data_IF_206791547713
#
_entry.id   IF_206791547713
#
_cell.length_a   1.000
_cell.length_b   1.000
_cell.length_c   1.000
_cell.angle_alpha   90.00
_cell.angle_beta   90.00
_cell.angle_gamma   90.00
#
_symmetry.space_group_name_H-M   'P 1'
#
loop_
_entity.id
_entity.type
_entity.pdbx_description
1 polymer ?
#
# COMPACT_ATOMS: atom_id res chain seq x y z
N UNK A 1 36.90 -2.91 4.30
CA UNK A 1 35.59 -2.47 5.38
C UNK A 1 35.07 -1.60 5.09
N UNK A 2 33.57 -1.45 4.52
CA UNK A 2 32.77 -0.11 4.23
C UNK A 2 32.81 0.73 3.52
N UNK A 3 32.49 0.58 2.47
CA UNK A 3 32.44 1.80 1.43
C UNK A 3 30.75 0.80 0.20
N UNK A 4 29.80 0.86 0.83
CA UNK A 4 28.37 0.42 0.45
C UNK A 4 28.33 1.98 -0.37
N UNK A 5 28.41 2.45 -1.00
CA UNK A 5 27.82 3.47 -1.76
C UNK A 5 26.69 2.55 -2.72
N UNK A 6 25.93 3.35 -2.16
CA UNK A 6 24.52 3.27 -3.49
C UNK A 6 23.45 4.40 -2.96
N UNK A 7 23.75 5.65 -3.44
CA UNK A 7 23.46 7.15 -3.87
C UNK A 7 22.63 6.31 -5.19
N UNK A 8 21.09 5.71 -4.28
CA UNK A 8 19.91 5.89 -5.38
C UNK A 8 19.40 6.78 -5.95
N UNK A 9 19.11 7.26 -6.68
CA UNK A 9 19.00 8.99 -7.22
C UNK A 9 17.65 9.32 -6.33
N UNK A 10 17.85 10.13 -6.49
CA UNK A 10 16.33 10.58 -5.99
C UNK A 10 15.10 11.05 -7.05
N UNK A 11 14.67 9.66 -7.46
CA UNK A 11 13.26 10.14 -8.09
C UNK A 11 12.07 9.28 -6.65
N UNK A 12 10.80 10.28 -7.41
CA UNK A 12 9.98 9.86 -6.24
C UNK A 12 9.17 8.82 -6.68
N UNK A 13 10.42 7.63 -6.61
CA UNK A 13 9.58 6.03 -6.81
C UNK A 13 9.32 5.40 -5.53
N UNK A 14 8.46 5.38 -5.20
CA UNK A 14 7.53 4.41 -3.83
C UNK A 14 8.00 3.00 -4.50
N UNK A 15 9.32 3.20 -3.95
CA UNK A 15 9.55 1.57 -3.94
C UNK A 15 9.13 0.35 -3.02
N UNK A 16 8.90 1.55 -1.87
CA UNK A 16 8.19 0.41 -0.70
C UNK A 16 7.27 1.17 -0.17
N UNK A 17 6.04 1.15 -0.56
CA UNK A 17 5.20 2.00 0.13
C UNK A 17 4.77 1.58 1.72
N UNK A 18 4.81 1.97 2.59
CA UNK A 18 4.30 1.90 3.74
C UNK A 18 3.21 2.98 4.10
N UNK A 19 2.25 2.25 4.85
CA UNK A 19 0.98 2.05 5.89
C UNK A 19 2.03 3.63 7.31
N UNK A 20 1.76 4.88 6.99
CA UNK A 20 2.36 5.93 8.13
C UNK A 20 1.74 5.57 9.25
N UNK A 21 2.30 5.61 10.62
CA UNK A 21 2.43 5.06 11.63
C UNK A 21 0.82 5.76 12.78
N UNK A 22 0.50 7.05 11.61
CA UNK A 22 -0.80 8.08 12.22
C UNK A 22 -2.08 7.01 11.75
N UNK A 23 -1.78 6.02 10.74
CA UNK A 23 -3.29 5.57 10.35
C UNK A 23 -3.33 3.96 10.83
N UNK A 24 -4.29 3.08 10.70
CA UNK A 24 -4.69 1.86 11.43
C UNK A 24 -5.32 1.55 10.91
N UNK A 25 -5.18 0.22 9.55
CA UNK A 25 -6.21 -0.26 9.62
C UNK A 25 -6.72 -1.43 10.31
N UNK A 26 -8.16 -1.48 10.63
CA UNK A 26 -9.27 -2.53 11.45
C UNK A 26 -10.51 -3.03 10.22
N UNK A 27 -10.70 -4.41 11.01
CA UNK A 27 -11.62 -4.90 10.01
C UNK A 27 -12.82 -4.68 11.20
N UNK A 28 -13.99 -4.04 10.02
CA UNK A 28 -15.20 -3.65 10.29
C UNK A 28 -16.38 -5.01 10.00
N UNK A 29 -16.50 -5.95 11.23
CA UNK A 29 -17.13 -6.85 10.69
C UNK A 29 -19.11 -6.43 10.79
N UNK A 30 -19.42 -5.48 10.66
CA UNK A 30 -20.53 -4.47 10.76
C UNK A 30 -20.96 -4.18 9.25
N UNK A 31 -19.95 -3.88 8.70
CA UNK A 31 -19.50 -3.48 6.95
C UNK A 31 -19.39 -4.65 6.26
N UNK A 32 -18.68 -5.77 6.92
CA UNK A 32 -17.69 -6.73 6.09
C UNK A 32 -17.15 -6.19 5.32
N UNK A 33 -15.85 -5.17 5.64
CA UNK A 33 -14.96 -4.12 4.86
C UNK A 33 -14.04 -3.69 5.94
N UNK A 34 -12.94 -3.21 5.30
CA UNK A 34 -11.70 -2.85 5.96
C UNK A 34 -12.30 -1.51 6.33
N UNK A 35 -11.64 -1.11 7.06
CA UNK A 35 -11.73 0.78 7.69
C UNK A 35 -10.09 0.86 7.79
N UNK A 36 -9.67 2.40 7.19
CA UNK A 36 -8.42 2.93 7.45
C UNK A 36 -8.76 4.41 8.52
N UNK A 37 -8.24 3.97 9.79
CA UNK A 37 -8.82 5.02 10.67
C UNK A 37 -7.74 5.80 10.93
N UNK A 38 -8.29 7.13 10.85
CA UNK A 38 -6.55 8.21 11.22
C UNK A 38 -7.31 9.74 12.14
N UNK A 39 -6.72 10.43 12.49
CA UNK A 39 -6.98 11.14 13.57
C UNK A 39 -8.18 12.08 12.94
N UNK A 40 -8.46 13.05 11.82
CA UNK A 40 -9.24 13.63 11.18
C UNK A 40 -10.17 12.41 10.55
N UNK A 41 -10.55 11.42 10.52
CA UNK A 41 -11.90 10.53 9.99
C UNK A 41 -11.41 9.51 10.33
N UNK A 42 -12.09 8.74 9.14
CA UNK A 42 -12.17 6.84 8.65
C UNK A 42 -12.45 6.73 7.07
N UNK A 43 -11.63 5.96 6.54
CA UNK A 43 -11.48 5.82 5.06
C UNK A 43 -11.88 4.14 5.08
N UNK A 44 -13.07 4.43 4.05
CA UNK A 44 -13.64 2.47 4.14
C UNK A 44 -13.10 2.12 2.95
N UNK A 45 -11.90 0.94 2.60
CA UNK A 45 -11.73 0.37 1.94
C UNK A 45 -12.39 -0.92 1.58
N UNK A 46 -12.40 -1.19 0.24
CA UNK A 46 -13.13 -2.25 -0.38
C UNK A 46 -11.95 -3.43 -0.06
N UNK A 47 -12.45 -5.13 -0.17
CA UNK A 47 -11.74 -5.91 -0.01
C UNK A 47 -9.78 -5.63 -0.79
N UNK A 48 -10.00 -5.91 -2.15
CA UNK A 48 -8.72 -5.53 -2.54
C UNK A 48 -7.94 -4.39 -2.31
N UNK A 49 -8.58 -3.12 -1.48
CA UNK A 49 -7.93 -1.68 -1.60
C UNK A 49 -6.96 -2.32 -0.04
N UNK A 50 -7.69 -2.84 0.93
CA UNK A 50 -7.20 -3.42 1.98
C UNK A 50 -5.97 -4.36 2.12
N UNK A 51 -6.34 -5.46 1.20
CA UNK A 51 -5.47 -6.27 1.12
C UNK A 51 -3.96 -5.80 0.18
N UNK A 52 -4.19 -4.69 -0.35
CA UNK A 52 -3.21 -3.73 -0.55
C UNK A 52 -2.38 -3.47 0.08
N UNK A 53 -3.28 -2.62 1.09
CA UNK A 53 -2.45 -1.48 2.08
C UNK A 53 -1.98 -3.06 3.21
N UNK A 54 -2.07 -3.60 3.50
CA UNK A 54 -2.10 -5.10 4.80
C UNK A 54 -0.49 -5.43 4.34
N UNK A 55 -0.23 -5.25 2.38
CA UNK A 55 0.53 -5.95 2.21
C UNK A 55 1.72 -4.63 1.89
N UNK A 56 1.38 -3.43 2.20
CA UNK A 56 2.42 -2.11 1.77
C UNK A 56 3.03 -1.76 3.32
N UNK A 57 3.77 -2.99 3.87
CA UNK A 57 5.08 -2.57 5.02
C UNK A 57 6.06 -2.17 4.88
N UNK A 58 6.31 -1.41 3.63
CA UNK A 58 7.60 -0.19 3.20
C UNK A 58 8.66 -1.98 3.28
N UNK A 59 8.65 -3.46 3.14
CA UNK A 59 9.67 -4.29 2.96
C UNK A 59 9.51 -4.75 1.75
N UNK A 60 8.39 -4.56 0.53
CA UNK A 60 8.24 -5.50 -0.88
C UNK A 60 8.23 -4.48 -1.55
N UNK A 61 8.56 -4.82 -3.34
CA UNK A 61 8.54 -3.48 -3.88
C UNK A 61 6.89 -4.06 -4.45
N UNK A 62 6.40 -2.87 -5.46
CA UNK A 62 5.19 -2.88 -5.80
C UNK A 62 5.45 -4.01 -6.84
N UNK A 63 6.01 -4.37 -7.41
CA UNK A 63 5.80 -5.10 -8.58
C UNK A 63 5.52 -6.63 -7.91
N UNK A 64 5.98 -6.91 -6.99
CA UNK A 64 5.95 -8.09 -5.80
C UNK A 64 4.64 -8.39 -5.47
N UNK A 65 4.14 -7.00 -4.82
CA UNK A 65 2.73 -6.77 -4.57
C UNK A 65 2.02 -6.79 -5.22
N UNK A 66 2.00 -6.58 -6.32
CA UNK A 66 0.88 -6.67 -7.54
C UNK A 66 1.18 -8.37 -7.70
N UNK A 67 2.38 -8.97 -7.84
CA UNK A 67 2.29 -10.24 -8.36
C UNK A 67 1.78 -10.84 -7.34
N UNK A 68 1.46 -10.76 -5.77
CA UNK A 68 1.05 -11.82 -4.56
C UNK A 68 -0.28 -11.16 -4.73
N UNK A 69 -0.78 -10.03 -5.37
CA UNK A 69 -2.16 -9.98 -5.02
C UNK A 69 -2.82 -10.34 -6.55
N UNK A 70 -2.08 -10.43 -7.47
CA UNK A 70 -2.80 -11.29 -8.72
C UNK A 70 -2.99 -12.84 -8.35
N UNK A 71 -1.85 -13.25 -7.86
CA UNK A 71 -2.17 -14.69 -7.52
C UNK A 71 -3.54 -14.67 -6.04
N UNK A 72 -3.25 -13.90 -5.05
CA UNK A 72 -4.20 -14.04 -4.07
C UNK A 72 -6.23 -13.75 -4.78
N UNK A 73 -5.83 -12.95 -5.42
CA UNK A 73 -7.28 -12.49 -5.68
C UNK A 73 -7.63 -13.70 -7.08
N UNK A 74 -6.55 -14.38 -7.84
CA UNK A 74 -6.62 -15.38 -8.90
C UNK A 74 -7.17 -14.09 -10.19
N UNK A 75 -6.81 -13.21 -10.06
CA UNK A 75 -7.04 -11.86 -11.23
C UNK A 75 -5.98 -11.71 -11.35
N UNK A 76 -5.63 -10.77 -13.14
CA UNK A 76 -4.64 -10.40 -13.34
C UNK A 76 -5.22 -9.09 -14.25
N UNK A 77 -3.78 -8.28 -14.19
CA UNK A 77 -4.00 -6.92 -14.83
C UNK A 77 -4.65 -5.99 -13.67
N UNK A 78 -4.06 -6.32 -12.27
CA UNK A 78 -4.63 -5.37 -11.02
C UNK A 78 -3.19 -4.25 -10.91
N UNK A 79 -2.06 -4.35 -11.84
CA UNK A 79 -0.70 -3.83 -11.75
C UNK A 79 -1.04 -2.57 -11.70
N UNK A 80 -2.29 -1.74 -12.66
CA UNK A 80 -2.61 -0.39 -13.38
C UNK A 80 -3.04 -0.01 -12.09
N UNK A 81 -4.22 -0.60 -11.49
CA UNK A 81 -4.70 -0.31 -10.23
C UNK A 81 -4.30 0.00 -9.52
N UNK A 82 -3.85 -1.28 -9.16
CA UNK A 82 -2.44 -0.88 -7.67
C UNK A 82 -1.67 0.33 -7.90
N UNK A 83 -0.68 0.49 -8.69
CA UNK A 83 -0.32 1.78 -8.95
C UNK A 83 -1.16 2.88 -8.92
N UNK A 84 -2.12 2.63 -9.71
CA UNK A 84 -3.02 3.86 -9.17
C UNK A 84 -3.44 4.52 -7.71
N UNK A 85 -4.23 3.39 -7.32
CA UNK A 85 -4.20 3.25 -5.71
C UNK A 85 -3.26 3.85 -4.78
N UNK A 86 -1.84 3.60 -5.02
CA UNK A 86 -0.44 3.78 -4.57
C UNK A 86 -0.55 5.09 -4.23
N UNK A 87 -0.46 5.81 -5.88
CA UNK A 87 -0.35 7.10 -6.05
C UNK A 87 -1.18 8.14 -5.03
N UNK A 88 -2.99 7.41 -5.74
CA UNK A 88 -3.72 7.81 -4.43
C UNK A 88 -3.70 8.35 -3.28
N UNK A 89 -3.21 6.92 -2.70
CA UNK A 89 -2.89 6.65 -1.43
C UNK A 89 -1.59 7.71 -0.77
N UNK A 90 -0.83 7.98 -0.93
CA UNK A 90 0.12 8.83 -1.00
C UNK A 90 -0.58 10.39 -1.22
N UNK A 91 -1.14 10.08 -2.33
CA UNK A 91 -1.39 12.39 -2.48
C UNK A 91 -2.34 12.56 -1.76
N UNK A 92 -3.19 11.36 -0.50
CA UNK A 92 -4.13 11.62 0.40
C UNK A 92 -3.17 11.85 1.99
N UNK A 93 -1.73 11.24 1.58
CA UNK A 93 -1.12 11.17 2.60
C UNK A 93 -1.01 9.92 3.65
N UNK A 94 -1.72 8.40 3.16
CA UNK A 94 -2.12 7.67 3.87
C UNK A 94 -0.20 6.39 3.60
N UNK A 95 0.43 7.10 3.09
CA UNK A 95 1.24 6.21 2.63
C UNK A 95 2.65 7.13 3.16
N UNK A 96 3.78 6.72 3.20
CA UNK A 96 5.28 7.09 3.05
C UNK A 96 6.05 6.46 2.07
#
# INVERSE_FOLDING_TARGET
MNDLSHTAGDEPTLHRPKIKALFRLQWEPAQNAHVLLYPEGMVKLNQSAAEILKRCDGTRDVDTLIADLELAFNTTGLGTEVRAFLVDAQAHGWLE
#
